data_IF_122993290164
#
_entry.id   IF_122993290164
#
_cell.length_a   1.000
_cell.length_b   1.000
_cell.length_c   1.000
_cell.angle_alpha   90.00
_cell.angle_beta   90.00
_cell.angle_gamma   90.00
#
_symmetry.space_group_name_H-M   'P 1'
#
loop_
_entity.id
_entity.type
_entity.pdbx_description
1 polymer ?
#
# COMPACT_ATOMS: atom_id res chain seq x y z
N UNK A 1 -16.03 -20.71 -0.95
CA UNK A 1 -15.82 -20.81 -2.79
C UNK A 1 -15.09 -19.77 -3.03
N UNK A 2 -13.91 -19.94 -4.37
CA UNK A 2 -12.91 -18.82 -4.54
C UNK A 2 -13.38 -18.38 -5.95
N UNK A 3 -13.57 -17.66 -6.51
CA UNK A 3 -14.23 -17.42 -7.50
C UNK A 3 -12.44 -16.35 -8.66
N UNK A 4 -13.05 -16.19 -9.78
CA UNK A 4 -12.38 -15.80 -10.68
C UNK A 4 -13.21 -14.91 -11.85
N UNK A 5 -12.62 -13.75 -12.34
CA UNK A 5 -13.03 -13.10 -13.38
C UNK A 5 -12.93 -13.72 -14.73
N UNK A 6 -14.44 -13.72 -15.33
CA UNK A 6 -14.46 -14.20 -16.90
C UNK A 6 -13.60 -13.07 -17.55
N UNK A 7 -13.65 -13.27 -19.09
CA UNK A 7 -13.50 -12.38 -19.65
C UNK A 7 -14.63 -11.23 -20.30
N UNK A 8 -15.63 -11.76 -20.24
CA UNK A 8 -17.08 -10.47 -19.75
C UNK A 8 -16.85 -10.00 -18.66
N UNK A 9 -16.07 -10.52 -17.30
CA UNK A 9 -16.48 -9.71 -16.59
C UNK A 9 -15.23 -8.44 -16.10
N UNK A 10 -13.91 -9.11 -16.67
CA UNK A 10 -12.69 -7.65 -17.50
C UNK A 10 -13.36 -6.84 -18.10
N UNK A 11 -14.43 -6.85 -19.18
CA UNK A 11 -14.50 -6.47 -20.59
C UNK A 11 -16.06 -5.46 -19.54
N UNK A 12 -16.61 -5.79 -18.83
CA UNK A 12 -17.80 -4.92 -17.81
C UNK A 12 -17.17 -3.96 -17.02
N UNK A 13 -16.04 -5.18 -16.61
CA UNK A 13 -15.09 -3.63 -15.68
C UNK A 13 -14.68 -2.37 -16.36
N UNK A 14 -14.35 -2.45 -17.45
CA UNK A 14 -13.48 -1.50 -18.51
C UNK A 14 -14.76 -1.03 -19.12
N UNK A 15 -15.47 -1.45 -19.46
CA UNK A 15 -16.80 -0.40 -19.84
C UNK A 15 -17.61 0.52 -18.39
N UNK A 16 -17.51 1.92 -18.99
CA UNK A 16 -17.77 2.84 -17.64
C UNK A 16 -19.38 2.74 -18.05
N UNK A 17 -20.02 2.69 -19.05
CA UNK A 17 -21.36 2.40 -18.73
C UNK A 17 -21.86 1.09 -18.85
N UNK A 18 -22.05 -0.06 -17.73
CA UNK A 18 -22.31 -0.99 -17.51
C UNK A 18 -23.13 -0.57 -16.54
N UNK A 19 -24.26 -1.33 -16.72
CA UNK A 19 -25.42 -1.90 -15.69
C UNK A 19 -25.53 -2.40 -14.62
N UNK A 20 -24.05 -2.49 -14.42
CA UNK A 20 -23.62 -3.13 -13.12
C UNK A 20 -23.87 -2.25 -11.99
N UNK A 21 -24.51 -2.61 -10.79
CA UNK A 21 -25.05 -1.76 -9.63
C UNK A 21 -23.18 -1.65 -9.06
N UNK A 22 -22.90 -0.24 -9.02
CA UNK A 22 -21.89 0.03 -7.91
C UNK A 22 -21.18 -0.77 -6.71
N UNK A 23 -22.20 -1.66 -5.91
CA UNK A 23 -21.81 -2.67 -5.03
C UNK A 23 -21.31 -4.15 -6.04
N UNK A 24 -21.79 -4.12 -6.43
CA UNK A 24 -21.31 -5.09 -7.35
C UNK A 24 -20.74 -5.14 -8.27
N UNK A 25 -20.17 -4.08 -8.40
CA UNK A 25 -19.00 -3.79 -9.81
C UNK A 25 -17.34 -3.38 -8.59
N UNK A 26 -18.03 -3.23 -7.32
CA UNK A 26 -16.82 -3.21 -6.51
C UNK A 26 -16.33 -4.72 -6.07
N UNK A 27 -17.66 -5.86 -5.98
CA UNK A 27 -17.43 -7.06 -5.64
C UNK A 27 -16.49 -7.35 -6.72
N UNK A 28 -16.83 -7.19 -7.92
CA UNK A 28 -16.40 -8.29 -9.01
C UNK A 28 -14.96 -7.40 -9.41
N UNK A 29 -14.50 -6.32 -8.93
CA UNK A 29 -13.36 -5.60 -9.11
C UNK A 29 -12.08 -6.25 -8.33
N UNK A 30 -12.86 -7.16 -6.91
CA UNK A 30 -12.42 -7.55 -5.85
C UNK A 30 -11.72 -9.24 -5.82
N UNK A 31 -12.86 -9.89 -6.46
CA UNK A 31 -13.02 -11.26 -7.13
C UNK A 31 -10.93 -11.16 -7.66
N UNK A 32 -10.50 -12.27 -7.36
CA UNK A 32 -8.88 -12.16 -7.85
C UNK A 32 -8.76 -13.65 -8.16
N UNK A 33 -9.47 -14.32 -7.60
CA UNK A 33 -9.47 -16.31 -7.78
C UNK A 33 -8.64 -16.69 -6.36
N UNK A 34 -7.81 -15.82 -5.57
CA UNK A 34 -7.23 -15.82 -4.93
C UNK A 34 -7.95 -15.87 -3.20
N UNK A 35 -9.33 -15.09 -3.02
CA UNK A 35 -9.68 -14.88 -1.61
C UNK A 35 -11.24 -15.58 -1.97
N UNK A 36 -11.66 -16.13 -1.18
CA UNK A 36 -13.05 -16.92 -0.51
C UNK A 36 -13.92 -15.99 -0.34
N UNK A 37 -15.13 -16.25 -0.63
CA UNK A 37 -16.31 -15.30 -0.56
C UNK A 37 -16.30 -14.89 0.83
N UNK A 38 -16.62 -15.56 2.23
CA UNK A 38 -16.09 -15.01 3.29
C UNK A 38 -15.21 -13.79 2.91
N UNK A 39 -13.87 -13.59 3.21
CA UNK A 39 -13.06 -13.01 3.00
C UNK A 39 -13.34 -11.73 1.96
N UNK A 40 -14.23 -12.07 0.83
CA UNK A 40 -14.56 -10.79 0.33
C UNK A 40 -15.60 -9.83 0.61
N UNK A 41 -16.46 -10.55 1.39
CA UNK A 41 -17.82 -9.77 2.16
C UNK A 41 -17.37 -9.24 2.97
N UNK A 42 -16.23 -9.79 3.79
CA UNK A 42 -15.31 -9.10 5.24
C UNK A 42 -14.65 -8.14 4.70
N UNK A 43 -13.85 -7.82 3.39
CA UNK A 43 -13.53 -6.61 2.97
C UNK A 43 -14.84 -5.49 2.37
N UNK A 44 -15.93 -5.91 2.42
CA UNK A 44 -16.97 -4.92 1.62
C UNK A 44 -17.83 -4.06 2.69
N UNK A 45 -17.14 -4.90 4.07
CA UNK A 45 -18.04 -4.28 5.52
C UNK A 45 -19.63 -3.87 5.21
N UNK A 46 -20.61 -3.06 5.57
CA UNK A 46 -21.48 -2.38 5.69
C UNK A 46 -21.79 -1.81 4.12
N UNK A 47 -21.57 -2.63 3.00
CA UNK A 47 -21.70 -2.09 1.94
C UNK A 47 -23.29 -2.80 1.23
N UNK A 48 -23.66 -3.63 2.29
CA UNK A 48 -25.16 -4.56 1.99
C UNK A 48 -25.27 -5.84 1.04
N UNK A 49 -24.08 -5.81 0.52
CA UNK A 49 -23.30 -7.40 -0.31
C UNK A 49 -23.64 -8.79 0.89
N UNK A 50 -24.35 -9.66 0.26
CA UNK A 50 -24.33 -11.21 0.99
C UNK A 50 -24.11 -11.99 0.06
N UNK A 51 -24.07 -13.13 0.19
CA UNK A 51 -23.71 -14.38 -0.74
C UNK A 51 -24.70 -14.60 -2.10
N UNK A 52 -25.68 -13.74 -2.05
CA UNK A 52 -26.33 -13.45 -3.49
C UNK A 52 -25.95 -12.61 -4.87
N UNK A 53 -24.76 -12.00 -3.63
CA UNK A 53 -24.16 -11.24 -5.09
C UNK A 53 -22.98 -11.95 -5.93
N UNK A 54 -22.46 -12.92 -5.23
CA UNK A 54 -21.39 -13.66 -5.46
C UNK A 54 -22.61 -14.62 -7.03
N UNK A 55 -23.58 -15.20 -6.70
CA UNK A 55 -24.63 -15.75 -6.96
C UNK A 55 -25.25 -14.69 -8.69
N UNK A 56 -25.62 -13.65 -8.00
CA UNK A 56 -26.07 -12.96 -9.23
C UNK A 56 -24.70 -12.72 -10.27
N UNK A 57 -22.98 -12.02 -9.94
CA UNK A 57 -22.16 -12.28 -10.97
C UNK A 57 -22.41 -13.43 -11.25
N UNK A 58 -22.26 -14.58 -10.73
CA UNK A 58 -21.96 -15.84 -11.63
C UNK A 58 -23.25 -15.98 -13.03
N UNK A 59 -24.50 -15.82 -12.20
CA UNK A 59 -25.90 -16.04 -13.38
C UNK A 59 -25.07 -15.08 -14.95
N UNK A 60 -24.93 -13.79 -14.44
CA UNK A 60 -24.30 -12.76 -15.35
C UNK A 60 -23.03 -13.02 -16.12
N UNK A 61 -22.55 -14.41 -16.05
CA UNK A 61 -21.23 -15.23 -16.52
C UNK A 61 -19.99 -14.30 -16.05
N UNK A 62 -19.86 -12.85 -15.23
CA UNK A 62 -18.80 -12.40 -14.83
C UNK A 62 -17.97 -13.01 -14.03
N UNK A 63 -18.24 -14.00 -13.06
CA UNK A 63 -17.17 -14.49 -12.45
C UNK A 63 -17.34 -16.06 -12.83
N UNK A 64 -16.44 -16.87 -12.24
CA UNK A 64 -16.42 -18.31 -12.27
C UNK A 64 -15.87 -18.68 -10.81
N UNK A 65 -16.68 -20.15 -11.02
CA UNK A 65 -15.81 -20.74 -9.47
C UNK A 65 -14.65 -21.48 -9.99
N UNK A 66 -13.78 -21.58 -9.05
CA UNK A 66 -12.63 -22.19 -8.93
C UNK A 66 -13.05 -23.64 -7.94
N UNK A 67 -12.67 -25.09 -8.85
CA UNK A 67 -12.60 -25.95 -7.58
C UNK A 67 -11.74 -25.84 -6.53
N UNK A 68 -12.91 -26.42 -5.79
CA UNK A 68 -11.79 -26.25 -3.93
C UNK A 68 -10.60 -27.00 -4.29
N UNK A 69 -9.45 -26.88 -4.01
CA UNK A 69 -8.31 -27.85 -3.96
C UNK A 69 -8.82 -28.28 -2.60
N UNK A 70 -9.68 -29.19 -2.13
CA UNK A 70 -10.06 -29.99 -1.10
C UNK A 70 -8.77 -30.82 -0.78
N UNK A 71 -8.21 -30.07 0.38
CA UNK A 71 -7.00 -31.01 1.50
C UNK A 71 -6.53 -32.81 0.97
N UNK A 72 -5.87 -33.05 0.52
CA UNK A 72 -5.88 -34.52 0.23
C UNK A 72 -5.60 -34.99 1.82
N UNK A 73 -6.22 -36.13 2.27
CA UNK A 73 -6.55 -36.59 3.52
C UNK A 73 -5.02 -37.70 3.22
N UNK A 74 -4.28 -37.72 4.21
CA UNK A 74 -3.06 -38.39 4.65
C UNK A 74 -3.65 -39.47 4.43
N UNK A 75 -3.11 -40.94 4.04
CA UNK A 75 -2.99 -42.18 3.69
C UNK A 75 -2.52 -42.67 4.94
N UNK A 76 -3.94 -43.98 5.43
CA UNK A 76 -3.78 -44.69 7.26
C UNK A 76 -2.36 -45.04 7.43
N UNK A 77 -1.20 -44.61 8.79
CA UNK A 77 -0.75 -44.86 9.02
C UNK A 77 -0.45 -46.52 9.71
N UNK A 78 -0.20 -47.72 9.38
CA UNK A 78 -0.01 -48.90 10.54
C UNK A 78 1.86 -48.36 11.25
N UNK A 79 1.39 -48.66 12.07
CA UNK A 79 2.33 -48.88 13.21
C UNK A 79 3.46 -49.94 12.96
N UNK A 80 4.70 -49.34 13.27
CA UNK A 80 5.77 -49.93 13.91
C UNK A 80 6.71 -49.40 14.18
N UNK A 81 6.97 -48.98 16.01
CA UNK A 81 8.26 -49.26 16.73
C UNK A 81 9.50 -47.83 15.82
N UNK A 82 10.07 -47.47 17.31
CA UNK A 82 10.89 -47.31 18.03
C UNK A 82 11.97 -46.77 17.41
N UNK A 83 12.79 -45.30 18.33
CA UNK A 83 13.78 -45.16 18.51
C UNK A 83 14.38 -43.56 17.92
N UNK A 84 14.36 -42.77 18.68
CA UNK A 84 14.71 -41.37 18.53
C UNK A 84 16.73 -41.58 17.94
N UNK A 85 17.26 -40.92 17.66
CA UNK A 85 17.02 -39.23 18.67
C UNK A 85 17.16 -37.98 17.80
N UNK A 86 16.79 -36.80 18.56
CA UNK A 86 17.75 -35.31 17.97
C UNK A 86 16.81 -34.85 16.50
N UNK A 87 15.45 -34.24 17.12
CA UNK A 87 14.73 -32.98 16.22
C UNK A 87 16.10 -32.16 15.96
N UNK A 88 16.76 -31.58 14.59
CA UNK A 88 17.24 -30.56 14.04
C UNK A 88 15.80 -30.08 13.81
N UNK A 89 15.66 -28.70 14.48
CA UNK A 89 14.55 -27.52 14.30
C UNK A 89 15.20 -27.07 12.79
N UNK A 90 14.16 -27.38 11.68
CA UNK A 90 14.36 -27.37 10.65
C UNK A 90 13.61 -25.76 10.75
N UNK A 91 14.28 -24.73 10.54
CA UNK A 91 13.45 -23.32 10.56
C UNK A 91 12.23 -23.21 9.27
N UNK A 92 11.21 -22.84 9.52
CA UNK A 92 10.39 -22.80 8.50
C UNK A 92 10.73 -21.61 7.86
N UNK A 93 10.81 -21.89 6.65
CA UNK A 93 10.85 -20.57 5.65
C UNK A 93 9.88 -19.39 5.97
N UNK A 94 10.16 -18.57 5.57
CA UNK A 94 8.95 -16.95 6.27
C UNK A 94 8.29 -17.02 4.68
N UNK A 95 6.82 -17.64 5.03
CA UNK A 95 5.71 -17.35 3.92
C UNK A 95 6.55 -16.21 2.88
N UNK A 96 6.64 -15.71 1.39
CA UNK A 96 6.65 -14.55 1.13
C UNK A 96 5.57 -14.05 1.66
N UNK A 97 6.12 -12.33 1.77
CA UNK A 97 4.75 -11.36 1.82
C UNK A 97 4.35 -11.18 0.47
N UNK A 98 2.86 -10.85 0.14
CA UNK A 98 2.59 -10.68 -0.74
C UNK A 98 3.15 -9.83 -1.66
N UNK A 99 4.06 -9.97 -3.07
CA UNK A 99 5.20 -9.51 -3.30
C UNK A 99 4.52 -8.47 -4.51
N UNK A 100 4.54 -7.68 -4.71
CA UNK A 100 4.89 -6.94 -6.16
C UNK A 100 3.69 -6.60 -7.42
N UNK A 101 2.41 -7.23 -6.82
CA UNK A 101 1.49 -7.01 -8.01
C UNK A 101 0.59 -5.79 -7.66
N UNK A 102 0.81 -4.95 -6.29
CA UNK A 102 -0.06 -3.81 -6.37
C UNK A 102 1.16 -2.71 -7.07
N UNK A 103 2.17 -2.71 -7.42
CA UNK A 103 3.24 -1.56 -7.75
C UNK A 103 2.72 -1.59 -9.03
N UNK A 104 2.66 -2.58 -10.11
CA UNK A 104 2.14 -2.40 -11.41
C UNK A 104 1.34 -1.75 -11.83
N UNK A 105 -0.23 -1.67 -10.74
CA UNK A 105 -1.10 -1.02 -11.02
C UNK A 105 -0.95 0.37 -10.47
N UNK A 106 0.04 0.84 -9.76
CA UNK A 106 0.23 1.76 -9.09
C UNK A 106 0.98 2.77 -10.13
N UNK A 107 1.88 2.54 -11.08
CA UNK A 107 1.94 3.19 -11.97
C UNK A 107 1.14 3.28 -13.30
N UNK A 108 0.25 2.23 -13.60
CA UNK A 108 -0.63 2.48 -14.33
C UNK A 108 -1.80 3.94 -13.86
N UNK A 109 -2.32 3.73 -12.38
CA UNK A 109 -2.77 5.07 -12.02
C UNK A 109 -2.20 6.23 -11.81
N UNK A 110 -1.23 5.91 -11.67
CA UNK A 110 -0.76 7.62 -11.75
C UNK A 110 -0.59 8.34 -13.07
N UNK A 111 -0.26 7.27 -14.04
CA UNK A 111 -0.40 7.62 -15.72
C UNK A 111 -1.61 7.89 -16.09
N UNK A 112 -2.33 7.35 -15.22
CA UNK A 112 -3.62 7.52 -15.83
C UNK A 112 -4.77 8.81 -15.15
N UNK A 113 -3.85 9.01 -13.59
CA UNK A 113 -4.05 10.37 -13.18
C UNK A 113 -4.16 11.70 -13.42
N UNK A 114 -2.52 11.54 -14.23
CA UNK A 114 -2.12 12.55 -14.99
C UNK A 114 -2.21 12.69 -16.25
N UNK A 115 -2.32 11.99 -17.12
CA UNK A 115 -3.07 11.78 -18.74
C UNK A 115 -3.93 12.12 -18.59
N UNK A 116 -4.73 11.07 -17.62
CA UNK A 116 -6.42 11.64 -17.78
C UNK A 116 -7.43 12.73 -17.32
N UNK A 117 -6.66 13.89 -17.66
CA UNK A 117 -7.25 15.12 -16.86
C UNK A 117 -8.38 15.14 -15.67
N UNK A 118 -7.55 14.53 -14.57
CA UNK A 118 -8.97 14.67 -13.32
C UNK A 118 -8.99 15.49 -13.10
N UNK A 119 -10.77 16.07 -12.85
CA UNK A 119 -11.31 17.39 -12.76
C UNK A 119 -11.49 17.32 -10.80
N UNK A 120 -10.52 16.07 -10.07
CA UNK A 120 -10.47 15.96 -8.87
C UNK A 120 -9.21 16.44 -8.31
N UNK A 121 -9.13 18.09 -7.84
CA UNK A 121 -8.27 18.48 -7.53
C UNK A 121 -7.53 17.34 -5.99
N UNK A 122 -8.04 16.07 -5.27
CA UNK A 122 -7.88 15.44 -4.22
C UNK A 122 -7.24 14.12 -5.30
N UNK A 123 -7.50 13.96 -6.27
CA UNK A 123 -7.27 12.99 -7.07
C UNK A 123 -5.99 13.28 -7.64
N UNK A 124 -5.88 14.54 -8.15
CA UNK A 124 -4.28 14.96 -8.73
C UNK A 124 -3.29 15.16 -7.34
N UNK A 125 -3.98 15.54 -6.40
CA UNK A 125 -2.92 15.78 -5.10
C UNK A 125 -2.16 14.08 -4.88
N UNK A 126 -3.56 12.94 -4.52
CA UNK A 126 -3.28 12.09 -4.68
C UNK A 126 -2.28 11.31 -5.26
N UNK A 127 -2.15 11.42 -6.30
CA UNK A 127 -1.54 10.74 -7.63
C UNK A 127 0.27 12.05 -7.69
N UNK A 128 0.66 12.96 -6.81
CA UNK A 128 1.36 13.79 -6.82
C UNK A 128 2.29 13.18 -5.60
N UNK A 129 1.21 12.45 -4.52
CA UNK A 129 2.09 11.78 -3.31
C UNK A 129 3.21 10.48 -3.79
N UNK A 130 3.12 9.51 -4.74
CA UNK A 130 3.46 9.12 -5.32
C UNK A 130 4.88 9.39 -6.18
N UNK A 131 4.73 10.80 -6.98
CA UNK A 131 5.98 10.97 -7.53
C UNK A 131 6.62 11.89 -6.28
N UNK A 132 6.38 12.47 -5.41
CA UNK A 132 6.66 13.12 -4.29
C UNK A 132 7.84 11.86 -3.38
N UNK A 133 7.09 10.74 -3.40
CA UNK A 133 8.05 9.71 -2.70
C UNK A 133 9.12 9.05 -3.73
N UNK A 134 8.83 9.00 -4.63
CA UNK A 134 9.84 8.30 -5.53
C UNK A 134 11.08 9.40 -6.21
N UNK A 135 10.90 10.68 -6.04
CA UNK A 135 11.75 12.04 -5.98
C UNK A 135 12.61 12.22 -4.26
N UNK A 136 11.81 11.66 -3.10
CA UNK A 136 12.23 11.50 -2.09
C UNK A 136 13.72 10.73 -1.85
N UNK A 137 13.02 9.12 -2.11
CA UNK A 137 14.19 8.18 -2.30
C UNK A 137 15.09 8.25 -2.99
N UNK A 138 14.92 8.83 -4.04
CA UNK A 138 16.17 8.57 -4.93
C UNK A 138 16.58 9.50 -5.99
N UNK A 139 15.61 10.48 -6.16
CA UNK A 139 16.16 11.92 -6.65
C UNK A 139 16.32 13.16 -6.42
N UNK A 140 17.54 13.76 -5.38
CA UNK A 140 16.74 14.98 -4.65
C UNK A 140 17.10 16.00 -6.14
N UNK A 141 17.61 15.96 -7.24
CA UNK A 141 17.69 17.10 -8.22
C UNK A 141 15.85 17.14 -8.76
N UNK A 142 15.18 16.10 -8.62
CA UNK A 142 13.67 15.87 -9.24
C UNK A 142 12.80 16.30 -7.98
N UNK A 143 13.48 15.79 -6.65
CA UNK A 143 12.58 16.68 -5.35
C UNK A 143 12.60 18.36 -5.17
N UNK A 144 14.10 18.77 -5.53
CA UNK A 144 14.21 20.37 -5.72
C UNK A 144 13.22 20.68 -7.14
N UNK A 145 13.22 20.16 -8.49
CA UNK A 145 12.69 20.41 -9.35
C UNK A 145 10.87 20.39 -8.98
N UNK A 146 10.76 19.47 -7.94
CA UNK A 146 9.01 19.33 -7.88
C UNK A 146 8.73 20.64 -6.71
N UNK A 147 9.54 20.95 -5.67
CA UNK A 147 9.13 22.35 -4.85
C UNK A 147 8.82 23.75 -5.63
N UNK A 148 9.73 23.73 -7.22
CA UNK A 148 9.33 25.11 -7.78
C UNK A 148 8.37 24.40 -8.31
N UNK A 149 7.72 23.45 -8.91
CA UNK A 149 7.16 23.23 -10.36
C UNK A 149 5.42 22.16 -9.34
N UNK A 150 5.51 21.92 -8.29
CA UNK A 150 4.39 21.52 -7.54
C UNK A 150 2.63 22.25 -7.98
N UNK A 151 2.82 23.55 -8.09
CA UNK A 151 1.72 24.25 -8.33
C UNK A 151 1.52 24.32 -10.09
N UNK A 152 2.18 24.19 -10.84
CA UNK A 152 2.01 23.49 -12.81
C UNK A 152 1.65 22.42 -12.43
N UNK A 153 2.13 21.06 -11.85
CA UNK A 153 1.64 19.74 -11.58
C UNK A 153 0.07 19.54 -11.19
N UNK A 154 -0.09 20.61 -9.80
CA UNK A 154 -1.74 20.75 -9.40
C UNK A 154 -2.61 21.20 -10.68
N UNK A 155 -2.16 21.91 -11.40
CA UNK A 155 -2.83 23.12 -12.35
C UNK A 155 -2.64 22.14 -13.64
N UNK A 156 -2.30 20.73 -13.32
CA UNK A 156 -2.26 19.64 -14.59
C UNK A 156 -1.27 20.43 -16.07
N UNK A 157 -0.33 21.41 -15.85
CA UNK A 157 0.62 21.87 -16.81
C UNK A 157 1.24 20.47 -17.70
N UNK A 158 0.53 20.80 -18.92
CA UNK A 158 1.13 19.45 -19.72
C UNK A 158 2.72 19.12 -19.75
N UNK A 159 3.67 19.80 -19.49
CA UNK A 159 5.42 20.27 -19.89
C UNK A 159 5.39 19.80 -18.52
N UNK A 160 4.83 20.49 -17.18
CA UNK A 160 5.51 19.84 -15.89
C UNK A 160 4.51 18.50 -15.92
N UNK A 161 3.50 17.77 -16.11
CA UNK A 161 3.31 16.39 -16.03
C UNK A 161 4.42 15.61 -16.89
N UNK A 162 4.35 15.81 -17.80
CA UNK A 162 5.13 15.14 -19.48
C UNK A 162 6.90 15.19 -18.75
N UNK A 163 7.09 15.95 -17.79
CA UNK A 163 8.68 15.82 -17.26
C UNK A 163 8.65 15.16 -16.07
N UNK A 164 7.82 14.83 -15.24
CA UNK A 164 7.46 14.46 -13.97
C UNK A 164 7.35 12.55 -13.97
N UNK A 165 6.65 12.52 -15.26
CA UNK A 165 6.05 10.98 -15.63
C UNK A 165 7.26 10.49 -16.69
N UNK A 166 8.08 11.29 -17.36
CA UNK A 166 9.00 10.54 -17.58
C UNK A 166 9.85 10.32 -16.73
N UNK A 167 10.61 10.99 -15.59
CA UNK A 167 11.38 11.09 -14.96
C UNK A 167 11.31 9.94 -13.79
N UNK A 168 10.10 9.79 -13.27
CA UNK A 168 9.64 8.55 -12.28
C UNK A 168 9.56 7.27 -12.75
N UNK A 169 9.15 7.44 -14.04
CA UNK A 169 9.16 5.64 -15.09
C UNK A 169 10.62 5.68 -14.61
N UNK A 170 11.77 6.38 -15.43
CA UNK A 170 13.14 5.84 -15.56
C UNK A 170 13.72 5.48 -14.04
N UNK A 171 13.02 6.50 -12.67
CA UNK A 171 13.87 6.45 -11.66
C UNK A 171 13.11 4.89 -10.85
N UNK A 172 11.75 4.06 -11.19
CA UNK A 172 11.26 3.09 -10.75
C UNK A 172 11.97 2.00 -11.14
N UNK A 173 12.26 1.93 -12.80
CA UNK A 173 12.53 0.99 -13.65
C UNK A 173 13.82 0.60 -12.74
N UNK A 174 14.89 1.66 -12.57
CA UNK A 174 16.46 1.85 -12.00
C UNK A 174 16.08 1.22 -10.36
N UNK A 175 15.32 1.53 -10.04
CA UNK A 175 15.05 1.65 -8.19
C UNK A 175 14.78 -0.24 -8.55
N UNK A 176 14.00 -0.66 -9.31
CA UNK A 176 13.12 -1.94 -9.37
C UNK A 176 14.72 -2.78 -9.62
N UNK A 177 15.32 -3.09 -10.73
CA UNK A 177 16.64 -3.38 -10.99
C UNK A 177 17.47 -3.33 -10.24
N UNK A 178 17.89 -2.61 -9.58
CA UNK A 178 18.62 -2.31 -8.61
C UNK A 178 18.16 -3.60 -6.94
N UNK A 179 16.64 -3.56 -6.78
CA UNK A 179 16.53 -3.91 -5.80
C UNK A 179 16.49 -5.42 -5.84
N UNK A 180 15.91 -5.95 -7.54
CA UNK A 180 16.36 -7.00 -8.13
C UNK A 180 17.72 -7.84 -7.88
N UNK A 181 18.47 -6.74 -7.85
CA UNK A 181 20.11 -7.57 -8.03
C UNK A 181 20.60 -7.56 -6.68
N UNK A 182 20.31 -6.39 -5.60
CA UNK A 182 20.54 -6.46 -4.32
C UNK A 182 19.81 -7.17 -3.07
N UNK A 183 18.54 -7.77 -3.64
CA UNK A 183 17.80 -8.70 -2.88
C UNK A 183 17.36 -7.70 -1.60
N UNK A 184 17.33 -6.13 -1.82
CA UNK A 184 16.52 -5.62 -1.20
C UNK A 184 15.29 -5.59 -0.27
N UNK A 185 15.03 -5.73 0.87
CA UNK A 185 13.67 -5.64 1.21
C UNK A 185 13.87 -5.20 2.86
N UNK A 186 12.80 -4.27 2.90
CA UNK A 186 11.96 -3.77 2.07
C UNK A 186 12.63 -2.56 1.39
N UNK A 187 12.26 -2.38 -0.15
CA UNK A 187 12.52 -1.50 -1.18
C UNK A 187 12.40 -0.30 -0.56
N UNK A 188 13.34 0.34 -1.23
CA UNK A 188 13.09 2.12 -1.07
C UNK A 188 11.95 3.12 -1.11
N UNK A 189 10.93 2.32 -2.11
CA UNK A 189 9.88 2.40 -2.44
C UNK A 189 8.84 2.22 -1.67
N UNK A 190 9.10 1.67 -0.80
CA UNK A 190 7.86 1.34 0.63
C UNK A 190 8.03 2.42 1.60
N UNK A 191 8.98 3.79 1.35
CA UNK A 191 9.11 4.78 1.75
C UNK A 191 7.45 5.59 2.48
N UNK A 192 6.88 5.52 3.42
CA UNK A 192 5.73 6.04 3.75
C UNK A 192 5.03 4.81 3.91
N UNK A 193 5.09 3.71 3.28
CA UNK A 193 4.09 2.60 3.14
C UNK A 193 3.68 2.14 4.34
N UNK A 194 4.13 1.71 5.19
CA UNK A 194 4.10 0.97 6.60
C UNK A 194 3.08 2.16 7.17
N UNK A 195 3.28 3.29 7.72
CA UNK A 195 2.22 3.83 8.34
C UNK A 195 1.28 4.34 7.31
N UNK A 196 1.30 4.58 6.11
CA UNK A 196 0.11 4.94 4.99
C UNK A 196 -0.53 3.86 5.15
N UNK A 197 -0.42 2.31 4.77
CA UNK A 197 -1.13 1.54 4.93
C UNK A 197 -2.41 1.28 6.46
N UNK A 198 -1.42 1.93 7.56
CA UNK A 198 -2.39 1.83 8.51
C UNK A 198 -3.67 3.29 8.49
N UNK A 199 -2.96 4.46 8.23
CA UNK A 199 -3.75 5.27 8.06
C UNK A 199 -5.01 5.65 7.18
N UNK A 200 -4.36 4.33 5.85
CA UNK A 200 -5.79 4.17 5.33
C UNK A 200 -7.06 3.45 5.71
N UNK A 201 -6.23 2.69 6.75
CA UNK A 201 -7.29 1.01 7.24
C UNK A 201 -8.23 1.75 8.15
N UNK A 202 -7.24 2.56 9.56
CA UNK A 202 -7.80 2.97 10.90
C UNK A 202 -8.93 3.50 11.17
N UNK A 203 -9.79 4.32 9.83
CA UNK A 203 -10.74 4.87 10.11
C UNK A 203 -11.81 3.91 8.69
N UNK A 204 -11.23 2.70 9.06
CA UNK A 204 -12.33 2.21 7.51
C UNK A 204 -11.80 2.41 5.97
N UNK A 205 -11.67 1.28 5.18
CA UNK A 205 -11.54 1.88 3.52
C UNK A 205 -12.16 2.70 2.99
N UNK A 206 -11.34 3.70 2.02
CA UNK A 206 -12.45 4.66 1.21
C UNK A 206 -12.54 5.76 1.80
N UNK A 207 -12.55 6.48 3.07
CA UNK A 207 -12.17 7.69 3.84
C UNK A 207 -10.90 8.60 3.17
N UNK A 208 -9.47 7.68 2.97
CA UNK A 208 -8.66 8.55 2.04
C UNK A 208 -8.64 7.85 1.11
N UNK A 209 -7.98 8.53 0.03
CA UNK A 209 -7.52 8.17 -0.96
C UNK A 209 -5.90 7.32 -1.03
N UNK A 210 -5.42 6.51 -1.80
CA UNK A 210 -4.25 5.98 -1.44
C UNK A 210 -3.13 6.92 -1.30
N UNK A 211 -3.12 7.64 -2.05
CA UNK A 211 -1.39 8.63 -2.52
C UNK A 211 -1.82 9.95 -0.85
N UNK A 212 -3.22 10.02 -0.64
CA UNK A 212 -3.02 10.81 0.83
C UNK A 212 -2.68 10.12 1.95
N UNK A 213 -3.11 8.80 1.98
CA UNK A 213 -2.37 7.74 3.06
C UNK A 213 -1.17 7.97 2.85
N UNK A 214 -0.37 7.65 2.03
CA UNK A 214 1.04 7.61 1.50
C UNK A 214 2.18 8.77 1.69
N UNK A 215 0.94 9.52 1.21
CA UNK A 215 1.55 11.40 1.99
C UNK A 215 1.51 11.11 3.25
N UNK A 216 0.65 11.09 4.33
CA UNK A 216 0.28 11.01 5.86
C UNK A 216 1.30 9.82 6.13
N UNK A 217 1.66 8.78 5.72
CA UNK A 217 2.69 7.96 5.76
C UNK A 217 4.32 8.26 5.93
N UNK A 218 4.46 9.36 5.06
CA UNK A 218 5.64 9.92 4.77
C UNK A 218 6.38 10.86 5.89
N UNK A 219 4.92 11.72 5.88
CA UNK A 219 4.80 12.88 6.99
C UNK A 219 5.19 11.92 8.28
N UNK A 220 4.32 10.75 8.70
CA UNK A 220 4.89 9.69 10.15
C UNK A 220 6.28 9.55 10.23
N UNK A 221 6.78 8.97 8.84
CA UNK A 221 8.30 8.07 8.41
C UNK A 221 9.35 9.26 8.96
N UNK A 222 9.16 10.09 8.70
CA UNK A 222 9.62 11.47 8.71
C UNK A 222 10.28 12.72 10.29
N UNK A 223 8.71 12.50 10.89
CA UNK A 223 8.56 12.78 12.47
C UNK A 223 9.31 11.54 13.16
N UNK A 224 8.96 10.44 12.55
CA UNK A 224 10.16 8.90 13.20
C UNK A 224 11.22 9.11 13.10
N UNK A 225 11.73 9.46 12.02
CA UNK A 225 13.14 9.79 11.39
C UNK A 225 14.58 10.55 12.35
N UNK A 226 13.25 11.78 12.34
CA UNK A 226 13.81 12.88 13.45
C UNK A 226 13.88 12.64 14.40
N UNK A 227 12.69 11.96 15.37
CA UNK A 227 13.02 11.77 17.11
C UNK A 227 14.03 10.55 16.92
N UNK A 228 13.92 9.45 16.20
CA UNK A 228 15.41 8.66 16.25
C UNK A 228 16.95 9.09 16.22
N UNK A 229 16.58 10.91 15.62
CA UNK A 229 18.12 11.33 14.79
C UNK A 229 18.84 11.03 13.61
N UNK A 230 18.04 10.36 13.28
CA UNK A 230 18.51 9.39 12.06
C UNK A 230 17.91 10.30 10.80
N UNK A 231 17.06 11.44 10.67
CA UNK A 231 16.65 12.23 9.70
C UNK A 231 17.12 13.78 9.94
N UNK A 232 18.06 14.82 9.43
CA UNK A 232 17.68 16.05 9.31
C UNK A 232 16.50 17.16 9.31
N UNK A 233 16.62 17.72 10.14
CA UNK A 233 15.12 18.92 10.44
C UNK A 233 15.36 19.60 9.37
N UNK A 234 15.99 20.09 8.59
CA UNK A 234 15.97 20.74 7.21
C UNK A 234 15.19 19.45 5.99
N UNK A 235 15.76 18.55 5.74
CA UNK A 235 15.49 17.14 5.10
C UNK A 235 13.80 16.94 5.51
N UNK A 236 13.64 16.73 6.43
CA UNK A 236 11.85 16.68 6.74
C UNK A 236 10.73 17.78 6.55
N UNK A 237 11.53 19.18 6.31
CA UNK A 237 10.86 20.28 6.44
C UNK A 237 10.71 20.59 5.30
N UNK A 238 11.42 20.42 3.97
CA UNK A 238 11.26 20.01 3.03
C UNK A 238 10.07 18.94 2.29
N UNK A 239 10.41 18.09 2.97
CA UNK A 239 9.48 17.15 2.50
C UNK A 239 8.01 17.41 2.67
N UNK A 240 7.75 18.50 4.19
CA UNK A 240 6.52 18.50 4.46
C UNK A 240 5.68 19.94 3.60
N UNK A 241 6.70 20.62 3.51
CA UNK A 241 6.47 21.80 2.65
C UNK A 241 6.23 21.39 1.48
N UNK A 242 6.45 20.30 0.77
CA UNK A 242 6.26 19.72 -0.74
C UNK A 242 4.73 18.95 -1.05
N UNK A 243 4.80 18.13 0.44
CA UNK A 243 3.76 17.54 0.52
C UNK A 243 2.49 18.58 0.68
N UNK A 244 2.30 19.56 1.84
CA UNK A 244 1.18 20.65 1.67
C UNK A 244 1.00 21.71 0.65
N UNK A 245 2.47 21.76 -0.52
CA UNK A 245 2.13 22.16 -1.62
C UNK A 245 1.39 21.54 -2.87
N UNK A 246 1.62 20.28 -2.87
CA UNK A 246 1.26 19.01 -3.22
C UNK A 246 -0.65 19.08 -3.13
N UNK A 247 -1.09 19.90 -2.31
CA UNK A 247 -2.74 19.35 -1.29
C UNK A 247 -2.61 18.25 -0.91
N UNK A 248 -2.05 17.71 0.02
CA UNK A 248 -2.40 16.36 0.75
C UNK A 248 -2.79 16.76 1.76
N UNK A 249 -3.16 15.87 2.79
CA UNK A 249 -3.35 16.13 3.96
C UNK A 249 -2.85 16.20 5.01
N UNK A 250 -2.59 16.88 5.98
CA UNK A 250 -1.24 17.35 6.92
C UNK A 250 -1.55 16.56 8.44
N UNK A 251 -2.38 16.40 8.61
CA UNK A 251 -2.82 15.94 9.55
C UNK A 251 -3.09 14.38 9.55
N UNK A 252 -2.53 13.56 10.35
CA UNK A 252 -3.42 11.86 10.73
C UNK A 252 -4.54 11.84 10.98
N UNK A 253 -5.37 10.78 10.86
CA UNK A 253 -7.23 10.70 11.17
C UNK A 253 -6.50 10.30 12.89
N UNK A 254 -7.33 10.96 13.26
CA UNK A 254 -7.96 10.58 15.06
C UNK A 254 -8.09 9.49 15.47
N UNK A 255 -8.01 8.18 15.90
CA UNK A 255 -8.27 7.23 16.02
C UNK A 255 -7.71 6.51 17.93
N UNK A 256 -8.21 5.37 18.26
CA UNK A 256 -8.20 4.89 19.47
C UNK A 256 -6.79 4.25 19.24
N UNK A 257 -5.83 4.54 20.41
CA UNK A 257 -4.93 3.71 20.44
C UNK A 257 -4.67 2.14 20.11
N UNK A 258 -5.40 1.47 20.74
CA UNK A 258 -5.73 0.37 20.24
C UNK A 258 -6.15 0.02 18.62
N UNK A 259 -6.95 0.58 18.25
CA UNK A 259 -7.21 0.64 17.01
C UNK A 259 -5.56 0.99 15.84
N UNK A 260 -4.76 1.48 16.52
CA UNK A 260 -3.68 1.73 15.52
C UNK A 260 -3.08 0.65 16.14
N UNK A 261 -2.73 -0.13 16.91
CA UNK A 261 -1.73 -1.02 17.03
C UNK A 261 -2.33 -2.49 16.55
N UNK A 262 -3.53 -2.55 16.23
CA UNK A 262 -4.26 -3.75 15.86
C UNK A 262 -3.57 -3.92 14.10
N UNK A 263 -3.60 -2.38 13.83
CA UNK A 263 -3.07 -2.59 12.30
C UNK A 263 -1.19 -2.31 12.32
N UNK A 264 -0.78 -2.17 13.21
CA UNK A 264 0.66 -2.06 12.51
C UNK A 264 1.04 -3.04 12.36
N UNK A 265 1.94 -2.94 11.03
CA UNK A 265 2.70 -4.30 11.04
C UNK A 265 4.06 -4.44 11.81
N UNK A 266 3.51 -5.28 12.78
CA UNK A 266 4.68 -5.50 13.74
C UNK A 266 5.15 -6.74 13.65
N UNK A 267 6.86 -7.33 13.34
CA UNK A 267 7.60 -8.47 12.99
C UNK A 267 7.47 -9.43 14.30
N UNK A 268 6.46 -10.66 13.85
CA UNK A 268 5.97 -11.67 14.89
C UNK A 268 7.18 -12.37 15.25
N UNK A 269 8.34 -12.13 14.17
CA UNK A 269 9.46 -13.41 14.99
C UNK A 269 10.28 -12.35 16.30
N UNK A 270 9.81 -11.50 16.08
CA UNK A 270 10.81 -10.54 17.60
C UNK A 270 9.63 -10.20 18.70
N UNK A 271 8.50 -11.12 19.16
CA UNK A 271 7.75 -11.10 19.57
C UNK A 271 6.28 -9.51 19.63
N UNK A 272 6.26 -9.62 18.77
CA UNK A 272 5.74 -8.42 18.09
C UNK A 272 6.21 -6.64 18.85
N UNK A 273 6.91 -6.35 19.21
CA UNK A 273 7.74 -5.08 19.81
C UNK A 273 8.33 -4.37 18.54
N UNK A 274 8.53 -4.63 17.45
CA UNK A 274 9.11 -3.67 16.36
C UNK A 274 8.27 -3.49 15.05
N UNK A 275 8.87 -2.56 14.58
CA UNK A 275 8.04 -2.38 13.41
C UNK A 275 9.60 -2.25 12.39
N UNK A 276 9.47 -2.67 11.29
CA UNK A 276 10.16 -2.43 10.20
C UNK A 276 9.43 -1.49 9.37
N UNK A 277 10.04 -0.74 8.61
CA UNK A 277 9.94 0.47 7.75
C UNK A 277 11.16 1.19 7.24
N UNK A 278 11.11 1.90 6.08
CA UNK A 278 11.75 2.98 5.03
C UNK A 278 11.74 4.34 5.90
N UNK A 279 12.84 4.39 6.04
CA UNK A 279 13.39 6.15 6.67
C UNK A 279 14.09 6.85 5.69
N UNK A 280 14.25 7.85 5.91
CA UNK A 280 15.42 8.34 5.06
C UNK A 280 16.15 8.86 6.05
N UNK A 281 17.39 9.00 5.58
CA UNK A 281 18.62 10.24 6.22
C UNK A 281 18.66 11.44 6.35
N UNK A 282 18.35 11.82 4.43
CA UNK A 282 18.30 13.00 3.44
C UNK A 282 17.59 12.20 2.27
N UNK A 283 16.76 13.88 1.56
CA UNK A 283 16.53 13.17 0.31
C UNK A 283 17.26 12.57 -0.44
N UNK A 284 16.80 11.36 -1.36
CA UNK A 284 18.07 10.92 -1.82
C UNK A 284 18.42 10.03 -1.02
N UNK A 285 18.56 9.52 0.20
CA UNK A 285 19.13 8.54 0.52
C UNK A 285 18.45 7.69 1.93
N UNK A 286 17.43 6.63 1.19
CA UNK A 286 16.75 5.90 2.21
C UNK A 286 17.31 4.79 3.10
N UNK A 287 17.09 4.28 4.11
CA UNK A 287 17.51 2.75 4.98
C UNK A 287 16.11 2.39 5.26
N UNK A 288 16.85 1.27 5.54
CA UNK A 288 15.73 -0.07 6.19
C UNK A 288 15.92 0.12 7.69
N UNK A 289 15.19 0.39 8.39
CA UNK A 289 14.81 0.84 9.80
C UNK A 289 14.01 -0.34 11.03
N UNK A 290 14.43 -0.84 11.52
CA UNK A 290 13.71 -2.06 12.54
C UNK A 290 13.11 -0.80 13.86
N UNK A 291 12.26 -0.49 14.28
CA UNK A 291 11.93 0.89 15.18
C UNK A 291 10.85 -0.11 16.23
N UNK A 292 11.32 0.20 17.34
CA UNK A 292 10.23 -0.08 18.89
C UNK A 292 9.08 0.06 18.27
N UNK A 293 7.86 -0.48 18.52
CA UNK A 293 6.54 0.01 19.30
C UNK A 293 6.46 1.44 19.48
N UNK A 294 7.14 1.55 20.97
CA UNK A 294 6.87 2.81 21.55
C UNK A 294 7.38 3.89 20.99
N UNK A 295 8.27 3.74 20.09
CA UNK A 295 8.34 4.98 19.20
C UNK A 295 7.62 5.90 18.41
N UNK A 296 7.19 4.22 17.20
CA UNK A 296 5.87 4.44 16.73
C UNK A 296 4.77 5.14 17.47
N UNK A 297 4.47 4.48 18.86
CA UNK A 297 3.53 5.45 18.81
C UNK A 297 3.50 6.82 20.07
N UNK A 298 4.87 7.02 20.31
CA UNK A 298 5.24 8.18 20.41
C UNK A 298 5.14 9.25 19.27
N UNK A 299 5.49 8.89 17.87
CA UNK A 299 5.32 9.76 17.03
C UNK A 299 3.69 10.07 16.52
N UNK A 300 3.10 9.16 16.88
CA UNK A 300 1.41 9.08 16.29
C UNK A 300 0.83 10.08 17.72
N UNK A 301 1.17 9.83 18.40
CA UNK A 301 0.99 10.69 19.84
C UNK A 301 1.25 12.55 19.83
N UNK A 302 2.55 12.55 19.12
CA UNK A 302 2.94 14.15 18.65
C UNK A 302 2.39 14.27 17.66
N UNK A 303 2.06 13.35 16.43
CA UNK A 303 1.20 13.96 15.06
C UNK A 303 -0.13 13.95 15.97
N UNK A 304 -0.92 13.82 16.94
CA UNK A 304 -2.36 14.10 17.21
C UNK A 304 -3.22 12.86 16.71
N UNK A 305 -2.79 11.75 16.30
CA UNK A 305 -3.29 10.87 15.48
C UNK A 305 -4.20 9.93 16.81
N UNK A 306 -3.53 10.14 18.00
CA UNK A 306 -4.26 9.26 18.95
C UNK A 306 -5.41 9.89 19.76
N UNK A 307 -6.71 9.03 19.89
CA UNK A 307 -7.77 9.81 20.67
C UNK A 307 -7.66 8.97 21.97
N UNK A 308 -8.23 9.58 22.89
CA UNK A 308 -8.11 9.38 24.30
C UNK A 308 -9.35 8.14 24.31
#
# INVERSE_FOLDING_TARGET
>A
MTYEKTDAGRQTLANRQSDLPRPLRTLLLLVDGARNEAELLGMLGESGLDSQAFATLLERGLIRALPSQAAAAPPPTTAAEARGPRATLAAAEPKPAPRFTAFAKLGQGLRAALESRSDSPREISAGLAEIIKCAAVADPELFAWLERHVDDLRAQQQHAVAHAVQRIQQLRDQIEAEDRQQHRTPSPLEFGMALGHVVESVLGFGRYLHGEAIGLGMLLAADLGQSLGLQSAESAERLRRLLQGAGLPMMPPRAPTDRWLELLPLDGETGAQHMRCVLLRELGAPLNQTVPREQVLQTLERSGALAA
#
